data_IF_888011550532
#
_entry.id   IF_888011550532
#
_cell.length_a   1.000
_cell.length_b   1.000
_cell.length_c   1.000
_cell.angle_alpha   90.00
_cell.angle_beta   90.00
_cell.angle_gamma   90.00
#
_symmetry.space_group_name_H-M   'P 1'
#
loop_
_entity.id
_entity.type
_entity.pdbx_description
1 polymer ?
#
# COMPACT_ATOMS: atom_id res chain seq x y z
N UNK A 1 -12.93 34.45 5.74
CA UNK A 1 -13.65 32.77 6.46
C UNK A 1 -12.60 31.69 6.03
N UNK A 2 -10.84 31.22 7.11
CA UNK A 2 -10.83 30.06 6.76
C UNK A 2 -11.00 28.78 6.56
N UNK A 3 -11.28 28.51 5.27
CA UNK A 3 -11.62 27.19 4.38
C UNK A 3 -10.69 25.79 4.58
N UNK A 4 -9.62 26.34 5.12
CA UNK A 4 -8.81 25.16 5.82
C UNK A 4 -8.53 24.91 7.22
N UNK A 5 -8.94 23.53 7.60
CA UNK A 5 -8.87 23.05 8.90
C UNK A 5 -7.50 22.14 9.06
N UNK A 6 -6.18 22.57 9.62
CA UNK A 6 -5.18 21.44 10.09
C UNK A 6 -5.98 20.17 10.76
N UNK A 7 -5.55 19.11 10.25
CA UNK A 7 -5.86 18.20 11.03
C UNK A 7 -4.29 17.05 11.17
N UNK A 8 -4.63 16.38 12.08
CA UNK A 8 -3.38 15.20 12.54
C UNK A 8 -3.33 14.59 11.52
N UNK A 9 -1.86 14.13 10.93
CA UNK A 9 -2.13 12.69 9.79
C UNK A 9 -1.87 12.02 10.72
N UNK A 10 -2.34 10.64 10.36
CA UNK A 10 -2.13 9.67 10.96
C UNK A 10 -1.20 8.38 10.51
N UNK A 11 -0.22 8.80 11.48
CA UNK A 11 1.02 7.85 11.49
C UNK A 11 1.39 6.42 12.03
N UNK A 12 1.65 5.32 11.64
CA UNK A 12 1.83 4.43 12.51
C UNK A 12 2.61 4.39 13.30
N UNK A 13 2.63 2.99 14.50
CA UNK A 13 3.42 3.27 15.45
C UNK A 13 4.72 2.82 14.88
N UNK A 14 5.68 2.84 16.15
CA UNK A 14 6.95 2.67 15.59
C UNK A 14 7.25 1.62 15.74
N UNK A 15 6.46 0.42 15.86
CA UNK A 15 7.16 -0.86 16.17
C UNK A 15 6.17 -1.25 14.89
N UNK A 16 5.08 -0.85 14.35
CA UNK A 16 5.03 -1.38 12.48
C UNK A 16 5.03 -0.52 11.65
N UNK A 17 6.05 0.87 11.90
CA UNK A 17 6.02 1.56 10.93
C UNK A 17 7.65 1.40 10.24
N UNK A 18 8.23 0.21 9.96
CA UNK A 18 9.34 -0.32 9.39
C UNK A 18 8.36 -1.66 8.43
N UNK A 19 7.66 -2.23 9.02
CA UNK A 19 6.61 -3.01 8.10
C UNK A 19 5.42 -2.44 7.01
N UNK A 20 4.85 -1.00 7.48
CA UNK A 20 4.23 -0.31 6.71
C UNK A 20 4.91 0.36 5.43
N UNK A 21 6.37 0.77 5.80
CA UNK A 21 7.12 0.91 4.77
C UNK A 21 7.68 0.24 3.79
N UNK A 22 6.98 0.15 2.64
CA UNK A 22 6.81 -0.39 1.37
C UNK A 22 7.78 -0.12 0.25
N UNK A 23 8.49 -1.16 -0.51
CA UNK A 23 9.72 -0.31 -1.93
C UNK A 23 8.38 0.41 -2.57
N UNK A 24 9.17 1.39 -3.52
CA UNK A 24 8.22 2.23 -4.25
C UNK A 24 7.84 1.16 -5.38
N UNK A 25 6.73 1.84 -6.06
CA UNK A 25 5.67 1.17 -6.35
C UNK A 25 5.96 1.17 -8.01
N UNK A 26 6.71 1.98 -8.56
CA UNK A 26 7.71 2.32 -10.08
C UNK A 26 8.71 1.12 -10.21
N UNK A 27 9.22 0.25 -8.81
CA UNK A 27 10.03 -0.49 -9.61
C UNK A 27 9.69 -2.10 -9.03
N UNK A 28 8.48 -2.32 -8.61
CA UNK A 28 8.20 -3.63 -8.28
C UNK A 28 6.67 -4.34 -9.75
N UNK A 29 7.17 -5.75 -9.82
CA UNK A 29 6.18 -5.84 -10.90
C UNK A 29 4.83 -6.72 -9.71
N UNK A 30 3.72 -6.65 -10.46
CA UNK A 30 2.81 -6.85 -10.03
C UNK A 30 2.43 -8.55 -8.90
N UNK A 31 3.13 -9.53 -9.94
CA UNK A 31 3.81 -10.60 -9.27
C UNK A 31 4.90 -10.68 -7.86
N UNK A 32 5.66 -9.74 -7.65
CA UNK A 32 6.89 -9.69 -6.67
C UNK A 32 6.09 -8.94 -6.13
N UNK A 33 5.60 -8.22 -6.17
CA UNK A 33 4.46 -7.07 -5.32
C UNK A 33 3.63 -8.13 -4.21
N UNK A 34 2.62 -9.18 -4.76
CA UNK A 34 1.97 -10.18 -4.65
C UNK A 34 3.26 -10.82 -3.28
N UNK A 35 4.02 -11.23 -3.63
CA UNK A 35 5.39 -12.13 -2.72
C UNK A 35 5.62 -11.20 -1.63
N UNK A 36 6.18 -10.04 -2.07
CA UNK A 36 6.50 -9.23 -0.69
C UNK A 36 5.26 -9.06 0.41
N UNK A 37 4.02 -8.15 -0.29
CA UNK A 37 2.56 -8.05 0.58
C UNK A 37 2.15 -9.71 0.87
N UNK A 38 2.55 -10.61 0.68
CA UNK A 38 2.34 -12.20 1.19
C UNK A 38 3.18 -11.83 2.64
N UNK A 39 4.16 -11.81 2.63
CA UNK A 39 4.69 -12.13 3.93
C UNK A 39 4.87 -11.17 5.31
N UNK A 40 4.38 -10.02 4.44
CA UNK A 40 3.80 -8.70 5.52
C UNK A 40 2.32 -8.19 5.03
N UNK A 41 1.69 -8.50 6.15
CA UNK A 41 -0.03 -7.85 5.72
C UNK A 41 -0.22 -6.33 6.13
N UNK A 42 1.15 -5.75 6.68
CA UNK A 42 1.10 -4.64 6.73
C UNK A 42 1.28 -3.52 6.06
N UNK A 43 1.85 -4.55 4.95
CA UNK A 43 2.60 -3.52 3.94
C UNK A 43 1.79 -2.52 2.75
N UNK A 44 2.39 -1.36 2.72
CA UNK A 44 1.33 -0.09 2.41
C UNK A 44 0.98 -0.78 0.65
N UNK A 45 2.22 -1.59 0.05
CA UNK A 45 1.46 -2.48 -1.42
C UNK A 45 0.16 -2.52 -1.44
N UNK A 46 -0.54 -2.91 -0.45
CA UNK A 46 -2.37 -3.33 0.10
C UNK A 46 -2.77 -2.17 -0.42
N UNK A 47 -2.21 -0.76 -0.51
CA UNK A 47 -2.77 0.30 -0.57
C UNK A 47 -2.90 1.17 -1.94
N UNK A 48 -1.35 1.19 -2.06
CA UNK A 48 -0.95 1.53 -3.25
C UNK A 48 -0.82 0.63 -4.62
N UNK A 49 -0.88 -0.19 -4.43
CA UNK A 49 -1.00 -1.68 -5.63
C UNK A 49 -2.79 -2.19 -5.27
N UNK A 50 -3.73 -1.92 -4.80
CA UNK A 50 -4.72 -2.72 -4.56
C UNK A 50 -4.95 -3.80 -5.69
N UNK A 51 -4.13 -4.29 -6.80
CA UNK A 51 -4.30 -5.07 -7.96
C UNK A 51 -3.74 -6.44 -7.44
N UNK A 52 -3.00 -6.36 -6.58
CA UNK A 52 -2.07 -6.97 -5.69
C UNK A 52 -3.31 -8.36 -4.87
N UNK A 53 -4.53 -7.83 -4.09
CA UNK A 53 -5.42 -8.11 -3.79
C UNK A 53 -6.55 -9.09 -4.59
N UNK A 54 -6.92 -8.16 -5.50
CA UNK A 54 -7.69 -8.67 -6.02
C UNK A 54 -7.38 -9.83 -7.22
N UNK A 55 -7.81 -10.98 -7.31
CA UNK A 55 -8.29 -12.11 -8.50
C UNK A 55 -7.38 -11.64 -9.64
N UNK A 56 -6.53 -12.77 -10.54
CA UNK A 56 -5.84 -12.06 -11.34
C UNK A 56 -6.78 -12.45 -12.24
N UNK A 57 -8.20 -12.87 -12.21
CA UNK A 57 -9.43 -13.19 -13.12
C UNK A 57 -10.25 -11.52 -13.11
N UNK A 58 -10.12 -10.78 -12.39
CA UNK A 58 -10.66 -9.62 -12.56
C UNK A 58 -9.39 -8.86 -13.27
N UNK A 59 -10.22 -8.61 -14.72
CA UNK A 59 -8.74 -7.98 -15.52
C UNK A 59 -8.60 -6.18 -15.07
N UNK A 60 -7.54 -5.94 -15.77
CA UNK A 60 -7.55 -4.20 -15.36
C UNK A 60 -8.39 -3.93 -16.52
N UNK A 61 -9.18 -2.65 -15.63
CA UNK A 61 -9.95 -1.90 -16.29
C UNK A 61 -9.69 -1.22 -17.82
N UNK A 62 -9.90 -1.70 -18.96
CA UNK A 62 -9.70 -1.67 -20.60
C UNK A 62 -10.71 -0.28 -20.78
#
# INVERSE_FOLDING_TARGET
MKLIKPFCGLRPTQEVASQVASHPYDVINREEAIEIAKDNPYSFLHINKPEIDVDINIGRFR
#
